data_IF_841467395357
#
_entry.id   IF_841467395357
#
_cell.length_a   1.000
_cell.length_b   1.000
_cell.length_c   1.000
_cell.angle_alpha   90.00
_cell.angle_beta   90.00
_cell.angle_gamma   90.00
#
_symmetry.space_group_name_H-M   'P 1'
#
loop_
_entity.id
_entity.type
_entity.pdbx_description
1 polymer ?
#
# COMPACT_ATOMS: atom_id res chain seq x y z
N UNK A 1 -9.65 19.13 -3.79
CA UNK A 1 -8.33 19.85 -3.36
C UNK A 1 -8.60 20.04 -1.40
N UNK A 2 -8.20 20.06 -1.05
CA UNK A 2 -8.17 20.72 0.22
C UNK A 2 -6.49 21.23 0.97
N UNK A 3 -6.88 22.48 1.34
CA UNK A 3 -5.61 23.21 2.05
C UNK A 3 -5.94 23.55 3.18
N UNK A 4 -5.53 23.08 4.32
CA UNK A 4 -4.77 23.95 5.53
C UNK A 4 -5.84 23.88 6.96
N UNK A 5 -5.36 24.41 8.16
CA UNK A 5 -4.04 24.81 8.58
C UNK A 5 -3.59 23.43 9.63
N UNK A 6 -2.08 24.26 9.76
CA UNK A 6 -1.32 23.90 11.36
C UNK A 6 -0.65 22.32 11.38
N UNK A 7 -0.01 22.07 11.42
CA UNK A 7 1.73 21.22 11.21
C UNK A 7 2.47 21.38 9.83
N UNK A 8 3.85 21.16 9.70
CA UNK A 8 4.09 21.41 8.22
C UNK A 8 4.12 20.67 6.77
N UNK A 9 3.70 21.40 6.14
CA UNK A 9 3.44 20.92 4.77
C UNK A 9 4.70 19.37 4.11
N UNK A 10 5.70 19.86 5.02
CA UNK A 10 7.10 19.10 4.54
C UNK A 10 7.36 17.70 4.87
N UNK A 11 6.68 16.99 5.46
CA UNK A 11 6.61 15.98 5.82
C UNK A 11 5.40 15.16 4.82
N UNK A 12 4.34 15.19 4.68
CA UNK A 12 3.72 14.96 3.64
C UNK A 12 3.91 15.38 2.69
N UNK A 13 4.32 16.38 2.19
CA UNK A 13 5.04 16.61 0.63
C UNK A 13 6.74 15.64 0.40
N UNK A 14 7.12 15.28 1.34
CA UNK A 14 8.70 14.24 1.63
C UNK A 14 7.76 13.16 1.08
N UNK A 15 6.57 12.46 1.52
CA UNK A 15 6.30 11.04 1.89
C UNK A 15 5.19 11.30 0.16
N UNK A 16 4.41 12.34 -0.27
CA UNK A 16 3.86 11.86 -1.35
C UNK A 16 4.92 12.24 -2.59
N UNK A 17 6.30 12.47 -2.62
CA UNK A 17 7.51 12.75 -3.20
C UNK A 17 8.14 11.15 -3.44
N UNK A 18 7.99 10.66 -2.44
CA UNK A 18 8.44 9.04 -2.17
C UNK A 18 6.92 8.30 -2.77
N UNK A 19 6.07 8.43 -2.72
CA UNK A 19 5.04 8.06 -3.24
C UNK A 19 5.03 7.88 -5.53
N UNK A 20 5.44 9.23 -5.63
CA UNK A 20 4.99 9.43 -6.37
C UNK A 20 6.75 8.88 -7.46
N UNK A 21 7.83 8.60 -7.07
CA UNK A 21 9.18 8.34 -7.63
C UNK A 21 8.73 6.60 -7.32
N UNK A 22 7.86 5.90 -6.29
CA UNK A 22 7.41 4.60 -6.20
C UNK A 22 6.67 4.09 -7.46
N UNK A 23 5.40 4.87 -7.16
CA UNK A 23 4.47 5.07 -8.43
C UNK A 23 5.29 4.90 -10.28
N UNK A 24 5.85 6.03 -10.32
CA UNK A 24 6.59 5.94 -11.56
C UNK A 24 7.40 4.45 -12.01
N UNK A 25 8.27 3.64 -10.85
CA UNK A 25 8.45 2.31 -10.78
C UNK A 25 7.43 1.53 -10.99
N UNK A 26 6.81 1.64 -10.23
CA UNK A 26 5.30 0.69 -10.45
C UNK A 26 4.85 0.75 -11.92
N UNK A 27 4.44 2.22 -12.55
CA UNK A 27 4.06 2.65 -14.16
C UNK A 27 4.98 1.36 -14.93
N UNK A 28 6.31 1.52 -15.06
CA UNK A 28 7.18 1.40 -15.33
C UNK A 28 7.18 -0.53 -16.29
N UNK A 29 6.95 -1.06 -14.86
CA UNK A 29 6.40 -2.52 -14.75
C UNK A 29 5.12 -2.99 -15.22
N UNK A 30 3.99 -1.96 -15.07
CA UNK A 30 2.77 -1.78 -15.96
C UNK A 30 2.75 -2.11 -16.82
N UNK A 31 3.74 -0.58 -17.79
CA UNK A 31 3.80 -0.69 -18.96
C UNK A 31 4.33 -2.10 -19.73
N UNK A 32 5.30 -2.54 -19.28
CA UNK A 32 5.77 -3.70 -19.65
C UNK A 32 5.15 -5.08 -19.75
N UNK A 33 4.24 -5.08 -18.77
CA UNK A 33 2.88 -5.98 -18.78
C UNK A 33 2.04 -5.63 -20.02
N UNK A 34 1.28 -4.71 -19.55
CA UNK A 34 0.30 -3.88 -21.19
C UNK A 34 0.82 -4.26 -22.46
N UNK A 35 1.86 -4.21 -22.45
CA UNK A 35 2.87 -4.02 -23.88
C UNK A 35 2.94 -5.64 -24.36
N UNK A 36 3.62 -6.41 -23.48
CA UNK A 36 3.62 -7.63 -23.49
C UNK A 36 2.35 -8.73 -23.85
N UNK A 37 1.26 -8.28 -23.49
CA UNK A 37 0.15 -8.61 -23.42
C UNK A 37 -0.64 -8.10 -25.07
N UNK A 38 -0.20 -6.90 -25.33
CA UNK A 38 -0.75 -6.33 -26.25
C UNK A 38 -0.12 -6.67 -27.93
N UNK A 39 1.20 -7.04 -27.50
CA UNK A 39 1.71 -8.28 -28.31
C UNK A 39 1.52 -9.48 -28.67
N UNK A 40 0.20 -10.08 -28.12
CA UNK A 40 -0.11 -11.10 -28.01
C UNK A 40 0.82 -12.43 -27.36
N UNK A 41 1.94 -11.68 -26.48
CA UNK A 41 2.85 -12.94 -25.86
C UNK A 41 2.09 -13.63 -24.85
N UNK A 42 2.06 -14.98 -24.87
CA UNK A 42 1.17 -15.85 -23.95
C UNK A 42 2.03 -15.75 -22.78
N UNK A 43 3.37 -15.78 -21.87
CA UNK A 43 4.08 -14.90 -21.14
C UNK A 43 4.86 -14.09 -20.83
N UNK A 44 4.97 -13.53 -19.41
CA UNK A 44 5.83 -12.34 -19.42
C UNK A 44 6.99 -12.88 -18.24
N UNK A 45 8.29 -12.51 -18.28
CA UNK A 45 8.95 -12.83 -17.23
C UNK A 45 9.12 -11.62 -16.49
N UNK A 46 8.93 -11.63 -15.18
CA UNK A 46 9.13 -10.48 -14.36
C UNK A 46 10.26 -10.76 -13.11
N UNK A 47 11.58 -10.02 -12.81
CA UNK A 47 12.35 -10.03 -11.51
C UNK A 47 11.81 -10.34 -10.59
N UNK A 48 12.22 -10.88 -9.51
CA UNK A 48 11.84 -11.39 -8.22
C UNK A 48 11.49 -9.55 -7.92
N UNK A 49 12.33 -8.88 -7.72
CA UNK A 49 11.83 -7.10 -7.48
C UNK A 49 11.57 -6.73 -7.82
N UNK A 50 10.94 -6.89 -9.75
CA UNK A 50 9.80 -6.45 -9.93
C UNK A 50 8.32 -6.20 -9.79
N UNK A 51 8.43 -7.61 -9.49
CA UNK A 51 7.10 -8.57 -8.60
C UNK A 51 6.57 -7.84 -7.30
N UNK A 52 8.00 -7.70 -6.44
CA UNK A 52 8.06 -7.22 -5.11
C UNK A 52 7.82 -5.74 -5.19
N UNK A 53 8.31 -4.55 -6.12
CA UNK A 53 7.61 -4.02 -6.31
C UNK A 53 5.93 -3.04 -6.97
N UNK A 54 5.71 -4.21 -7.33
CA UNK A 54 4.52 -4.39 -7.62
C UNK A 54 3.35 -5.05 -6.48
N UNK A 55 3.53 -5.53 -5.61
CA UNK A 55 3.01 -6.30 -4.59
C UNK A 55 2.60 -5.08 -3.30
N UNK A 56 3.96 -4.77 -3.05
CA UNK A 56 4.05 -3.09 -2.43
C UNK A 56 3.23 -2.26 -3.02
N UNK A 57 2.68 -1.77 -4.40
CA UNK A 57 2.56 -0.89 -4.89
C UNK A 57 0.85 -0.95 -4.76
N UNK A 58 0.51 -2.52 -4.84
CA UNK A 58 -0.97 -2.57 -4.37
C UNK A 58 -1.18 -2.50 -3.48
N UNK A 59 -0.40 -2.78 -2.35
CA UNK A 59 -0.56 -2.85 -0.58
C UNK A 59 -0.66 -1.62 -0.39
N UNK A 60 0.24 -0.39 -0.99
CA UNK A 60 0.04 0.78 -0.68
C UNK A 60 -0.87 1.92 -1.01
N UNK A 61 -1.76 1.63 -2.31
CA UNK A 61 -2.44 1.73 -2.81
C UNK A 61 -4.13 1.18 -1.66
N UNK A 62 -3.87 0.43 -1.26
CA UNK A 62 -4.81 0.32 -0.34
C UNK A 62 -4.74 0.82 0.92
N UNK A 63 -3.33 0.76 1.67
CA UNK A 63 -3.31 1.40 3.14
C UNK A 63 -3.10 3.41 2.87
N UNK A 64 -3.37 3.81 1.42
CA UNK A 64 -3.82 5.12 1.14
C UNK A 64 -5.60 5.19 1.35
N UNK A 65 -6.23 4.23 1.11
CA UNK A 65 -7.77 4.71 1.20
C UNK A 65 -7.88 5.47 2.17
N UNK A 66 -9.58 5.85 1.60
CA UNK A 66 -10.20 6.47 2.44
C UNK A 66 -10.11 5.88 3.77
N UNK A 67 -10.58 4.97 4.23
CA UNK A 67 -10.68 3.87 5.06
C UNK A 67 -9.48 4.05 6.32
N UNK A 68 -8.46 4.08 6.02
CA UNK A 68 -6.92 4.02 6.51
C UNK A 68 -6.95 5.77 7.32
N UNK A 69 -7.03 6.87 5.98
CA UNK A 69 -7.03 7.78 6.59
C UNK A 69 -8.51 8.47 7.66
N UNK A 70 -9.33 7.41 7.40
CA UNK A 70 -10.55 8.14 8.84
C UNK A 70 -10.03 7.44 9.73
N UNK A 71 -9.48 6.52 9.75
CA UNK A 71 -9.16 5.68 11.12
C UNK A 71 -8.08 6.52 11.73
N UNK A 72 -6.74 6.95 11.04
CA UNK A 72 -5.68 7.62 11.86
C UNK A 72 -5.76 9.61 11.71
N UNK A 73 -6.56 9.94 10.78
CA UNK A 73 -6.85 11.35 10.55
C UNK A 73 -7.81 12.10 11.59
N UNK A 74 -7.31 11.83 12.97
CA UNK A 74 -8.66 12.19 14.36
C UNK A 74 -7.69 13.45 14.75
N UNK A 75 -8.28 14.06 15.55
CA UNK A 75 -7.93 15.26 16.35
C UNK A 75 -7.14 14.88 17.45
N UNK A 76 -7.68 13.70 18.03
CA UNK A 76 -7.24 13.13 19.11
C UNK A 76 -7.49 11.53 19.77
N UNK A 77 -6.69 11.29 20.28
CA UNK A 77 -6.22 9.85 20.34
C UNK A 77 -7.78 9.21 21.26
N UNK A 78 -8.56 10.54 22.24
CA UNK A 78 -10.04 10.11 22.55
C UNK A 78 -10.51 9.48 21.49
N UNK A 79 -10.74 10.20 20.43
CA UNK A 79 -11.87 10.14 19.05
C UNK A 79 -11.73 8.87 18.07
N UNK A 80 -10.17 7.86 18.62
CA UNK A 80 -10.14 6.46 18.09
C UNK A 80 -10.83 5.59 18.62
N UNK A 81 -11.82 5.00 18.03
CA UNK A 81 -12.68 4.06 18.16
C UNK A 81 -12.85 2.96 17.49
N UNK A 82 -11.15 1.69 17.66
CA UNK A 82 -11.36 0.65 17.32
C UNK A 82 -10.33 -0.26 18.38
N UNK A 83 -10.46 -1.47 17.99
CA UNK A 83 -10.17 -2.47 19.24
C UNK A 83 -8.73 -2.60 19.07
N UNK A 84 -7.39 -1.75 18.70
CA UNK A 84 -6.29 -1.62 18.70
C UNK A 84 -5.71 -0.05 19.48
N UNK A 85 -6.96 0.73 20.09
CA UNK A 85 -6.74 1.90 20.63
C UNK A 85 -5.96 1.84 21.91
N UNK A 86 -5.21 0.90 22.76
CA UNK A 86 -4.68 0.94 23.64
C UNK A 86 -3.14 0.34 23.13
N UNK A 87 -3.55 -0.79 22.08
CA UNK A 87 -1.99 -0.40 21.56
C UNK A 87 -1.27 0.38 21.01
N UNK A 88 -2.54 0.91 20.15
CA UNK A 88 -1.85 2.13 19.45
C UNK A 88 -1.47 3.42 20.43
N UNK A 89 -2.29 4.04 21.33
CA UNK A 89 -1.99 4.39 22.72
C UNK A 89 -0.48 4.28 23.20
N UNK A 90 -0.31 2.81 23.67
CA UNK A 90 1.19 2.69 23.83
C UNK A 90 2.37 2.79 23.01
N UNK A 91 2.27 2.73 21.81
CA UNK A 91 3.30 2.68 20.49
C UNK A 91 3.26 4.29 20.34
N UNK A 92 2.24 5.21 20.36
CA UNK A 92 2.32 6.94 20.45
C UNK A 92 3.30 6.90 21.28
N UNK A 93 2.44 6.85 22.69
CA UNK A 93 3.73 7.06 23.70
C UNK A 93 4.99 6.49 23.69
N UNK A 94 5.43 5.42 23.01
CA UNK A 94 6.96 4.81 23.44
C UNK A 94 7.72 5.50 22.39
N UNK A 95 7.16 5.79 21.18
CA UNK A 95 7.70 6.82 20.05
C UNK A 95 7.74 7.86 19.78
N UNK A 96 7.15 8.74 20.74
CA UNK A 96 7.05 10.78 21.05
C UNK A 96 5.94 11.15 20.04
N UNK A 97 4.80 9.93 19.38
CA UNK A 97 3.73 10.42 18.49
C UNK A 97 2.88 10.82 19.49
N UNK A 98 2.07 12.22 18.61
CA UNK A 98 1.32 13.26 19.10
C UNK A 98 -0.04 13.28 18.99
N UNK A 99 0.04 12.73 17.51
CA UNK A 99 -1.33 12.37 16.39
C UNK A 99 -1.16 11.37 15.60
N UNK A 100 -2.78 10.19 15.50
CA UNK A 100 -2.30 8.57 15.18
C UNK A 100 -1.69 9.17 13.31
N UNK A 101 -1.98 10.23 12.85
CA UNK A 101 -1.68 10.43 11.73
C UNK A 101 -0.37 10.31 11.43
N UNK A 102 0.12 10.43 12.40
CA UNK A 102 2.26 10.49 12.26
C UNK A 102 2.35 8.99 12.35
N UNK A 103 1.80 8.10 13.04
CA UNK A 103 2.15 7.01 13.20
C UNK A 103 2.08 6.04 11.54
N UNK A 104 0.56 6.46 11.23
CA UNK A 104 0.15 6.17 9.86
C UNK A 104 1.14 6.32 9.00
N UNK A 105 1.67 7.70 8.48
CA UNK A 105 2.95 8.28 7.22
C UNK A 105 4.10 7.44 7.95
N UNK A 106 4.26 7.70 9.00
CA UNK A 106 5.91 6.81 9.20
C UNK A 106 5.68 5.66 9.06
N UNK A 107 4.52 4.97 9.24
CA UNK A 107 4.28 3.74 8.69
C UNK A 107 4.73 3.32 7.39
N UNK A 108 3.79 4.01 6.72
CA UNK A 108 3.58 4.34 4.95
C UNK A 108 5.37 4.47 4.61
N UNK A 109 5.86 5.10 4.86
CA UNK A 109 7.18 5.76 4.79
C UNK A 109 8.31 4.83 4.86
N UNK A 110 8.25 4.12 6.13
CA UNK A 110 8.88 2.79 6.26
C UNK A 110 8.92 2.12 5.30
N UNK A 111 7.63 1.14 4.99
CA UNK A 111 7.15 0.64 4.10
C UNK A 111 7.35 0.88 2.42
N UNK A 112 7.63 1.77 2.04
CA UNK A 112 8.29 2.28 0.54
C UNK A 112 9.64 2.17 0.29
N UNK A 113 10.39 2.30 1.57
CA UNK A 113 12.14 2.38 1.91
C UNK A 113 12.27 0.91 2.35
N UNK A 114 11.64 0.14 2.36
CA UNK A 114 11.68 -1.31 2.61
C UNK A 114 12.40 -2.21 2.02
N UNK A 115 13.47 -2.67 1.45
CA UNK A 115 14.06 -4.16 0.98
C UNK A 115 13.60 -4.91 1.11
N UNK A 116 12.74 -5.54 0.07
CA UNK A 116 12.36 -7.12 0.35
C UNK A 116 13.04 -8.13 0.02
N UNK A 117 14.28 -8.88 1.18
CA UNK A 117 15.39 -9.06 1.06
C UNK A 117 15.04 -10.90 0.26
N UNK A 118 16.18 -11.73 0.36
CA UNK A 118 15.40 -13.23 0.40
C UNK A 118 15.52 -14.10 1.86
N UNK A 119 16.58 -13.31 2.33
CA UNK A 119 16.60 -14.09 3.75
C UNK A 119 15.44 -14.10 5.16
N UNK A 120 14.65 -12.75 4.66
CA UNK A 120 13.38 -12.74 5.53
C UNK A 120 13.24 -12.22 6.22
N UNK A 121 15.15 -11.14 6.20
CA UNK A 121 15.32 -10.02 7.58
C UNK A 121 14.40 -9.21 7.33
N UNK A 122 14.03 -8.57 6.36
CA UNK A 122 12.54 -7.74 6.31
C UNK A 122 11.65 -7.95 7.26
N UNK A 123 11.43 -9.04 7.21
CA UNK A 123 9.76 -9.41 8.29
C UNK A 123 10.26 -8.97 9.72
N UNK A 124 11.19 -9.32 9.93
CA UNK A 124 11.74 -8.90 11.65
C UNK A 124 11.74 -7.38 11.41
N UNK A 125 12.36 -6.57 10.63
CA UNK A 125 12.83 -5.33 10.60
C UNK A 125 11.73 -4.68 10.31
N UNK A 126 10.87 -5.10 9.40
CA UNK A 126 9.67 -4.07 9.76
C UNK A 126 8.51 -4.07 10.47
N UNK A 127 8.70 -5.36 11.18
CA UNK A 127 8.08 -5.57 12.72
C UNK A 127 8.29 -4.76 13.69
N UNK A 128 9.69 -4.28 14.08
CA UNK A 128 10.20 -3.45 14.66
C UNK A 128 10.32 -2.51 14.32
N UNK A 129 10.37 -1.96 13.14
CA UNK A 129 9.91 -0.23 13.00
C UNK A 129 8.63 0.62 12.80
N UNK A 130 7.93 -0.36 12.74
CA UNK A 130 6.26 0.40 12.58
C UNK A 130 5.43 -0.34 13.41
N UNK A 131 3.97 0.76 13.11
CA UNK A 131 2.82 -0.11 14.53
C UNK A 131 2.83 -1.64 13.81
N UNK A 132 3.14 -2.51 14.74
CA UNK A 132 2.43 -3.98 14.30
C UNK A 132 1.47 -4.22 14.01
N UNK A 133 0.25 -3.54 14.42
CA UNK A 133 -0.85 -3.78 12.71
C UNK A 133 -0.74 -3.80 11.73
N UNK A 134 0.02 -2.57 11.40
CA UNK A 134 -0.08 -2.22 9.93
C UNK A 134 1.28 -3.07 9.63
N UNK A 135 2.67 -3.35 10.05
CA UNK A 135 3.58 -4.88 9.79
C UNK A 135 2.78 -5.57 9.63
N UNK A 136 1.69 -6.31 10.77
CA UNK A 136 1.30 -7.82 10.19
C UNK A 136 0.50 -7.94 9.22
N UNK A 137 -0.39 -6.60 8.80
CA UNK A 137 -1.19 -6.46 7.89
C UNK A 137 -0.12 -6.66 6.38
N UNK A 138 1.18 -6.02 6.39
CA UNK A 138 1.92 -6.03 5.45
C UNK A 138 2.64 -7.23 4.84
N UNK A 139 2.96 -7.81 6.10
CA UNK A 139 3.62 -9.05 5.90
C UNK A 139 2.68 -10.45 5.12
N UNK A 140 1.22 -10.03 6.13
CA UNK A 140 0.00 -11.41 5.65
C UNK A 140 0.03 -10.59 4.02
N UNK A 141 0.03 -9.44 3.64
CA UNK A 141 -0.36 -9.25 1.99
C UNK A 141 0.92 -9.37 1.23
N UNK A 142 2.55 -9.40 1.67
CA UNK A 142 3.45 -9.77 0.70
C UNK A 142 3.51 -11.73 1.08
N UNK A 143 3.25 -12.17 2.43
CA UNK A 143 3.46 -13.76 2.15
C UNK A 143 2.32 -14.66 1.69
N UNK A 144 0.85 -14.17 1.97
CA UNK A 144 0.39 -15.39 2.18
C UNK A 144 -1.01 -14.71 0.75
N UNK A 145 -0.87 -13.67 0.30
CA UNK A 145 -1.35 -13.59 -0.81
C UNK A 145 -1.48 -13.39 -2.49
N UNK A 146 -2.07 -14.16 -3.47
CA UNK A 146 -1.38 -13.97 -4.85
C UNK A 146 -1.90 -12.54 -5.59
N UNK A 147 -0.73 -12.03 -6.53
CA UNK A 147 -1.52 -10.96 -7.55
C UNK A 147 -1.72 -11.64 -8.20
N UNK A 148 -3.14 -11.24 -9.16
CA UNK A 148 -3.52 -11.27 -10.35
C UNK A 148 -3.59 -10.01 -11.19
N UNK A 149 -3.20 -9.56 -12.20
CA UNK A 149 -3.92 -8.83 -12.83
C UNK A 149 -4.67 -9.37 -14.08
N UNK A 150 -5.82 -8.69 -14.05
CA UNK A 150 -7.24 -9.18 -14.79
C UNK A 150 -7.38 -8.10 -16.10
N UNK A 151 -7.73 -8.20 -17.25
CA UNK A 151 -8.50 -7.28 -18.24
C UNK A 151 -9.75 -7.98 -18.71
N UNK A 152 -10.88 -7.00 -18.44
CA UNK A 152 -12.21 -7.52 -18.49
C UNK A 152 -12.46 -7.50 -20.22
N UNK A 153 -13.20 -8.47 -20.60
CA UNK A 153 -13.27 -8.68 -21.87
C UNK A 153 -14.05 -7.50 -22.20
N UNK A 154 -15.12 -7.38 -21.45
CA UNK A 154 -16.67 -6.77 -21.56
C UNK A 154 -16.56 -6.16 -20.37
N UNK A 155 -16.58 -4.76 -20.06
CA UNK A 155 -16.39 -3.70 -18.59
C UNK A 155 -17.76 -3.78 -18.48
N UNK A 156 -19.25 -4.60 -18.87
CA UNK A 156 -20.37 -4.42 -18.26
C UNK A 156 -20.45 -6.06 -17.37
N UNK A 157 -19.54 -6.78 -17.92
CA UNK A 157 -19.59 -8.37 -17.30
C UNK A 157 -19.03 -8.49 -15.76
N UNK A 158 -19.45 -9.47 -15.14
CA UNK A 158 -19.27 -9.48 -13.50
C UNK A 158 -17.65 -10.50 -13.82
N UNK A 159 -16.77 -10.57 -13.34
CA UNK A 159 -15.80 -11.20 -13.11
C UNK A 159 -15.92 -12.27 -12.01
N UNK A 160 -16.13 -13.56 -12.05
CA UNK A 160 -16.11 -14.77 -10.81
C UNK A 160 -14.78 -14.93 -10.82
N UNK A 161 -14.34 -14.70 -9.54
CA UNK A 161 -12.85 -15.32 -8.71
C UNK A 161 -13.25 -16.74 -8.43
N UNK A 162 -11.86 -17.24 -9.42
CA UNK A 162 -11.92 -18.78 -8.96
C UNK A 162 -11.76 -19.11 -7.58
N UNK A 163 -12.21 -20.55 -7.07
CA UNK A 163 -12.36 -20.96 -5.68
C UNK A 163 -11.52 -20.21 -4.72
N UNK A 164 -10.26 -20.13 -5.71
CA UNK A 164 -9.11 -20.19 -4.44
C UNK A 164 -8.46 -18.48 -4.39
N UNK A 165 -9.37 -17.36 -4.72
CA UNK A 165 -9.28 -16.31 -4.54
C UNK A 165 -10.24 -15.79 -3.47
N UNK A 166 -9.56 -15.22 -2.34
CA UNK A 166 -10.66 -14.85 -0.98
C UNK A 166 -11.39 -13.64 -0.90
N UNK A 167 -10.76 -12.48 -1.60
CA UNK A 167 -10.69 -10.89 -2.01
C UNK A 167 -10.09 -10.52 -3.24
N UNK A 168 -10.97 -9.05 -3.61
CA UNK A 168 -10.37 -8.30 -4.68
C UNK A 168 -10.59 -6.85 -3.68
N UNK A 169 -9.60 -6.51 -3.74
CA UNK A 169 -9.50 -4.85 -3.07
C UNK A 169 -9.84 -4.22 -4.50
N UNK A 170 -11.22 -3.49 -4.65
CA UNK A 170 -11.87 -3.13 -6.01
C UNK A 170 -11.24 -1.88 -5.55
N UNK A 171 -10.08 -1.25 -5.85
CA UNK A 171 -9.58 -0.11 -6.11
C UNK A 171 -9.89 0.45 -7.57
N UNK A 172 -10.86 1.63 -7.74
CA UNK A 172 -10.76 2.72 -8.09
C UNK A 172 -10.12 3.53 -8.68
N UNK A 173 -8.71 3.67 -8.01
CA UNK A 173 -7.27 4.26 -8.37
C UNK A 173 -6.62 3.50 -8.81
N UNK A 174 -6.94 2.19 -8.95
CA UNK A 174 -6.08 1.43 -9.55
C UNK A 174 -6.70 1.49 -10.92
N UNK A 175 -7.85 1.33 -11.06
CA UNK A 175 -8.43 1.57 -12.70
C UNK A 175 -8.49 3.00 -13.56
N UNK A 176 -8.15 4.04 -12.56
CA UNK A 176 -7.98 5.36 -13.28
C UNK A 176 -6.37 5.69 -13.11
N UNK A 177 -5.46 4.60 -12.51
CA UNK A 177 -4.23 4.74 -12.59
C UNK A 177 -3.81 3.80 -13.84
N UNK A 178 -4.23 2.67 -13.85
CA UNK A 178 -4.33 1.81 -15.80
C UNK A 178 -4.89 2.67 -16.98
N UNK A 179 -5.32 3.00 -16.88
CA UNK A 179 -6.04 3.87 -17.99
C UNK A 179 -5.17 5.05 -18.21
N UNK A 180 -4.38 5.79 -17.65
CA UNK A 180 -3.07 6.24 -17.89
C UNK A 180 -1.79 6.04 -18.82
N UNK A 181 -1.96 4.78 -19.33
CA UNK A 181 -1.20 3.94 -19.91
C UNK A 181 -1.64 3.37 -21.16
#
# INVERSE_FOLDING_TARGET
MYVSPTKPLQEHGHLEKKFAVFENKASCIYRKIIKAYQDGKPTIWLKRTEKDVLRKFVFLLGARGEQYHRKYNLDSMQDYDDDDKELLQHYMAKHGFTKPIDVWFQSLEAIIDLDIDTEEYWKQHISESIYFPIANSFINHICDMYMAICTPVNYDEEFILTDTCYNVPSFIGLHRFLRGF
#
